data_IF_382282312804
#
_entry.id   IF_382282312804
#
_cell.length_a   1.000
_cell.length_b   1.000
_cell.length_c   1.000
_cell.angle_alpha   90.00
_cell.angle_beta   90.00
_cell.angle_gamma   90.00
#
_symmetry.space_group_name_H-M   'P 1'
#
loop_
_entity.id
_entity.type
_entity.pdbx_description
1 polymer ?
#
# COMPACT_ATOMS: atom_id res chain seq x y z
N UNK A 1 3.72 -1.23 -26.02
CA UNK A 1 3.09 -0.54 -25.21
C UNK A 1 2.45 -1.53 -24.02
N UNK A 2 1.85 -2.91 -23.98
CA UNK A 2 1.29 -3.58 -23.33
C UNK A 2 2.08 -4.25 -22.13
N UNK A 3 3.81 -4.16 -22.37
CA UNK A 3 4.76 -4.85 -21.83
C UNK A 3 5.29 -3.44 -20.69
N UNK A 4 4.99 -2.47 -20.52
CA UNK A 4 5.54 -1.27 -19.47
C UNK A 4 4.05 -1.06 -18.69
N UNK A 5 2.84 -2.40 -18.01
CA UNK A 5 1.90 -2.26 -17.47
C UNK A 5 1.60 -3.07 -16.53
N UNK A 6 1.05 -3.04 -15.24
CA UNK A 6 1.20 -4.16 -14.61
C UNK A 6 0.05 -5.05 -15.08
N UNK A 7 0.64 -6.30 -14.84
CA UNK A 7 -0.27 -7.80 -15.45
C UNK A 7 -1.29 -9.05 -14.63
N UNK A 8 -2.22 -9.23 -14.67
CA UNK A 8 -2.98 -9.70 -13.73
C UNK A 8 -2.79 -11.62 -14.08
N UNK A 9 -2.70 -12.38 -13.22
CA UNK A 9 -2.30 -13.87 -14.04
C UNK A 9 -3.19 -14.39 -13.31
N UNK A 10 -4.25 -15.50 -13.40
CA UNK A 10 -5.13 -16.13 -12.69
C UNK A 10 -4.84 -17.42 -13.32
N UNK A 11 -3.95 -17.90 -13.87
CA UNK A 11 -3.97 -19.19 -14.49
C UNK A 11 -3.96 -20.32 -13.46
N UNK A 12 -3.06 -20.17 -12.52
CA UNK A 12 -2.72 -20.68 -11.21
C UNK A 12 -3.74 -21.25 -10.13
N UNK A 13 -5.26 -20.33 -10.59
CA UNK A 13 -6.26 -20.64 -9.65
C UNK A 13 -7.44 -21.41 -10.78
N UNK A 14 -6.71 -21.23 -12.03
CA UNK A 14 -7.34 -22.84 -12.98
C UNK A 14 -7.60 -24.07 -12.73
N UNK A 15 -8.74 -24.76 -13.02
CA UNK A 15 -8.62 -26.05 -13.12
C UNK A 15 -7.76 -26.26 -14.15
N UNK A 16 -6.69 -28.13 -14.09
CA UNK A 16 -5.49 -28.13 -15.27
C UNK A 16 -4.43 -26.97 -14.58
N UNK A 17 -4.26 -26.35 -14.02
CA UNK A 17 -2.96 -25.65 -13.80
C UNK A 17 -2.93 -25.78 -12.10
N UNK A 18 -3.77 -25.68 -11.54
CA UNK A 18 -4.39 -25.93 -10.15
C UNK A 18 -4.81 -27.46 -10.09
N UNK A 19 -4.14 -28.45 -9.23
CA UNK A 19 -4.11 -29.72 -9.94
C UNK A 19 -5.72 -30.44 -8.59
N UNK A 20 -6.02 -29.59 -7.94
CA UNK A 20 -6.90 -29.86 -7.20
C UNK A 20 -7.83 -28.67 -6.83
N UNK A 21 -9.49 -28.63 -7.33
CA UNK A 21 -10.13 -27.58 -6.22
C UNK A 21 -10.11 -26.04 -7.48
N UNK A 22 -9.41 -25.95 -8.52
CA UNK A 22 -9.14 -24.97 -9.55
C UNK A 22 -10.49 -24.50 -10.10
N UNK A 23 -10.55 -23.40 -10.16
CA UNK A 23 -11.85 -22.60 -10.72
C UNK A 23 -11.90 -23.42 -12.46
N UNK A 24 -12.91 -23.55 -12.59
CA UNK A 24 -13.22 -24.03 -14.27
C UNK A 24 -13.30 -22.75 -15.03
N UNK A 25 -13.66 -23.27 -16.11
CA UNK A 25 -14.30 -21.80 -17.30
C UNK A 25 -15.65 -21.67 -16.87
N UNK A 26 -16.12 -23.02 -16.85
CA UNK A 26 -17.67 -22.89 -16.78
C UNK A 26 -18.10 -21.86 -15.13
N UNK A 27 -17.63 -22.36 -14.31
CA UNK A 27 -17.80 -21.04 -13.08
C UNK A 27 -17.28 -19.68 -13.38
N UNK A 28 -16.64 -19.33 -14.20
CA UNK A 28 -16.43 -17.86 -14.64
C UNK A 28 -17.07 -17.36 -15.70
N UNK A 29 -17.46 -18.16 -16.36
CA UNK A 29 -19.05 -17.97 -17.48
C UNK A 29 -19.83 -17.59 -16.54
N UNK A 30 -20.23 -18.82 -15.44
CA UNK A 30 -21.26 -17.90 -14.73
C UNK A 30 -21.47 -17.13 -13.80
N UNK A 31 -19.92 -16.47 -13.45
CA UNK A 31 -19.70 -15.54 -12.50
C UNK A 31 -19.55 -14.28 -13.58
N UNK A 32 -18.95 -14.14 -14.50
CA UNK A 32 -18.95 -12.76 -15.22
C UNK A 32 -20.20 -11.77 -15.10
N UNK A 33 -21.52 -11.87 -15.49
CA UNK A 33 -22.53 -11.13 -15.19
C UNK A 33 -22.70 -10.61 -14.12
N UNK A 34 -22.13 -11.28 -13.12
CA UNK A 34 -22.26 -10.62 -11.97
C UNK A 34 -21.22 -9.61 -11.24
N UNK A 35 -20.06 -10.05 -12.05
CA UNK A 35 -18.64 -9.62 -11.94
C UNK A 35 -18.99 -7.74 -12.82
N UNK A 36 -19.85 -8.31 -13.92
CA UNK A 36 -19.97 -6.63 -14.77
C UNK A 36 -21.00 -6.09 -14.18
N UNK A 37 -22.06 -6.83 -13.12
CA UNK A 37 -23.14 -5.92 -12.69
C UNK A 37 -22.12 -4.87 -11.69
N UNK A 38 -21.23 -5.84 -10.68
CA UNK A 38 -20.68 -5.07 -9.51
C UNK A 38 -20.08 -4.05 -10.18
N UNK A 39 -19.42 -4.46 -11.24
CA UNK A 39 -18.50 -3.35 -11.55
C UNK A 39 -19.15 -2.02 -12.41
N UNK A 40 -20.31 -1.89 -13.18
CA UNK A 40 -20.75 -1.26 -13.53
C UNK A 40 -21.76 0.06 -12.08
N UNK A 41 -22.33 -1.23 -10.92
CA UNK A 41 -22.98 -0.43 -9.73
C UNK A 41 -21.67 0.90 -9.30
N UNK A 42 -20.39 0.19 -8.89
CA UNK A 42 -19.31 0.86 -8.87
C UNK A 42 -18.93 2.32 -9.67
N UNK A 43 -19.05 2.25 -10.79
CA UNK A 43 -18.61 3.20 -12.01
C UNK A 43 -19.91 4.23 -11.76
N UNK A 44 -20.98 3.56 -11.49
CA UNK A 44 -22.37 4.29 -11.60
C UNK A 44 -22.80 5.09 -10.06
N UNK A 45 -21.69 4.55 -9.15
CA UNK A 45 -21.67 5.79 -7.68
C UNK A 45 -20.81 6.60 -7.58
N UNK A 46 -19.35 6.08 -8.77
CA UNK A 46 -18.65 7.14 -8.73
C UNK A 46 -18.85 8.44 -9.41
N UNK A 47 -20.07 8.18 -10.55
CA UNK A 47 -20.50 9.15 -11.67
C UNK A 47 -21.92 9.74 -10.83
N UNK A 48 -22.05 9.38 -9.35
CA UNK A 48 -23.07 10.16 -8.72
C UNK A 48 -22.16 10.87 -7.72
N UNK A 49 -21.07 10.66 -7.57
CA UNK A 49 -20.44 11.60 -6.61
C UNK A 49 -19.89 10.88 -5.16
N UNK A 50 -20.62 9.82 -4.99
CA UNK A 50 -20.43 8.78 -3.91
C UNK A 50 -19.25 8.00 -3.61
N UNK A 51 -18.29 8.20 -4.36
CA UNK A 51 -17.24 7.86 -4.87
C UNK A 51 -15.69 8.19 -4.85
N UNK A 52 -15.74 9.57 -3.78
CA UNK A 52 -14.84 10.81 -4.23
C UNK A 52 -13.43 10.36 -4.35
N UNK A 53 -12.52 8.84 -4.00
CA UNK A 53 -11.28 8.68 -3.78
C UNK A 53 -11.61 8.20 -5.54
N UNK A 54 -11.90 7.72 -6.43
CA UNK A 54 -12.17 7.74 -7.64
C UNK A 54 -11.52 8.61 -8.55
N UNK A 55 -12.07 9.83 -8.23
CA UNK A 55 -11.18 11.31 -8.59
C UNK A 55 -9.97 11.50 -8.03
N UNK A 56 -9.27 11.29 -7.22
CA UNK A 56 -7.78 11.69 -6.35
C UNK A 56 -6.87 11.57 -7.53
N UNK A 57 -6.68 10.23 -8.68
CA UNK A 57 -6.13 10.38 -9.62
C UNK A 57 -5.87 11.37 -10.78
N UNK A 58 -6.86 12.53 -10.82
CA UNK A 58 -7.09 13.62 -11.84
C UNK A 58 -6.84 15.28 -11.15
N UNK A 59 -6.80 14.76 -9.42
CA UNK A 59 -5.85 16.14 -8.79
C UNK A 59 -4.40 16.97 -9.54
N UNK A 60 -4.74 18.26 -9.24
CA UNK A 60 -3.59 18.81 -9.33
C UNK A 60 -3.09 19.15 -7.78
N UNK A 61 -1.36 18.28 -8.03
CA UNK A 61 -0.61 17.77 -7.09
C UNK A 61 0.25 19.27 -6.48
N UNK A 62 0.06 20.34 -7.18
CA UNK A 62 0.79 21.71 -7.55
C UNK A 62 0.73 22.18 -5.86
N UNK A 63 0.17 22.33 -4.95
CA UNK A 63 -0.25 22.70 -3.93
C UNK A 63 0.61 21.96 -2.65
N UNK A 64 0.81 20.69 -3.12
CA UNK A 64 1.88 19.69 -1.84
C UNK A 64 3.46 19.97 -2.37
N UNK A 65 3.16 20.02 -4.13
CA UNK A 65 4.64 20.45 -4.48
C UNK A 65 5.37 21.52 -4.22
N UNK A 66 4.64 22.97 -4.53
CA UNK A 66 5.01 24.23 -3.76
C UNK A 66 5.33 23.95 -2.31
N UNK A 67 4.57 23.34 -1.28
CA UNK A 67 5.09 23.48 0.01
C UNK A 67 6.66 22.33 0.39
N UNK A 68 6.44 21.60 -0.56
CA UNK A 68 7.59 20.80 -0.35
C UNK A 68 8.73 21.45 -0.88
N UNK A 69 8.82 22.12 -2.05
CA UNK A 69 9.80 23.38 -2.24
C UNK A 69 10.03 24.35 -1.16
N UNK A 70 9.00 24.69 -0.69
CA UNK A 70 9.84 25.87 0.38
C UNK A 70 9.90 25.53 1.54
N UNK A 71 9.67 23.74 1.44
CA UNK A 71 10.42 23.38 3.41
C UNK A 71 11.83 22.89 3.05
N UNK A 72 12.02 22.66 1.63
CA UNK A 72 13.47 22.02 1.16
C UNK A 72 14.43 22.56 1.73
N UNK A 73 15.76 21.92 2.21
CA UNK A 73 16.61 21.98 3.54
C UNK A 73 16.48 23.07 4.92
N UNK A 74 14.70 23.08 4.65
CA UNK A 74 14.48 24.07 6.11
C UNK A 74 14.76 22.91 7.15
N UNK A 75 14.52 21.75 7.38
CA UNK A 75 13.53 20.55 8.26
C UNK A 75 15.20 19.30 7.74
N UNK A 76 15.78 19.00 8.31
CA UNK A 76 16.28 17.79 8.66
C UNK A 76 15.14 16.69 8.85
N UNK A 77 14.43 16.57 9.37
CA UNK A 77 13.18 15.18 9.87
C UNK A 77 11.71 15.66 9.52
N UNK A 78 11.14 14.90 8.86
CA UNK A 78 9.34 14.87 9.00
C UNK A 78 8.92 13.72 9.59
N UNK A 79 7.89 14.22 10.53
CA UNK A 79 7.45 13.35 11.51
C UNK A 79 5.91 13.49 11.34
N UNK A 80 5.76 12.09 10.66
CA UNK A 80 4.29 11.98 10.63
C UNK A 80 3.46 11.07 11.85
N UNK A 81 2.86 11.74 12.00
CA UNK A 81 1.61 11.32 13.21
C UNK A 81 0.32 11.12 12.70
N UNK A 82 -0.52 9.65 12.65
CA UNK A 82 -1.10 9.51 12.09
C UNK A 82 -1.36 7.53 12.58
N UNK A 83 -2.91 7.06 12.48
CA UNK A 83 -2.75 5.80 12.66
C UNK A 83 -3.71 5.06 11.20
N UNK A 84 -3.30 3.66 11.16
CA UNK A 84 -4.25 3.17 10.38
C UNK A 84 -3.77 3.91 9.12
N UNK A 85 -5.26 4.20 8.28
CA UNK A 85 -5.49 5.03 7.18
C UNK A 85 -4.28 6.22 6.99
N UNK A 86 -4.21 6.90 7.63
CA UNK A 86 -3.28 8.28 8.02
C UNK A 86 -1.99 7.72 8.16
N UNK A 87 -1.65 6.31 8.62
CA UNK A 87 -0.53 5.94 8.41
C UNK A 87 0.18 5.27 7.05
N UNK A 88 -0.58 3.71 7.28
CA UNK A 88 0.13 2.57 6.43
C UNK A 88 -0.01 3.44 4.56
N UNK A 89 -0.18 4.23 4.33
CA UNK A 89 -0.19 4.67 2.89
C UNK A 89 1.08 5.27 2.77
N UNK A 90 1.23 6.35 4.10
CA UNK A 90 2.92 7.05 3.96
C UNK A 90 4.27 5.94 3.84
N UNK A 91 3.66 5.16 4.98
CA UNK A 91 4.55 3.68 5.03
C UNK A 91 4.88 2.81 3.72
N UNK A 92 3.64 2.21 3.48
CA UNK A 92 3.87 1.71 2.04
C UNK A 92 4.58 2.28 0.75
N UNK A 93 4.39 3.77 0.76
CA UNK A 93 4.68 4.86 -0.57
C UNK A 93 6.61 4.83 -0.12
N UNK A 94 6.82 4.89 0.92
CA UNK A 94 8.71 5.33 1.45
C UNK A 94 8.68 4.10 1.78
N UNK A 95 8.39 3.10 1.88
CA UNK A 95 9.23 1.76 1.91
C UNK A 95 9.37 1.24 0.12
N UNK A 96 8.36 1.55 -0.37
CA UNK A 96 8.67 1.59 -2.01
C UNK A 96 9.89 1.97 -2.80
N UNK A 97 9.36 3.26 -2.54
CA UNK A 97 9.90 4.65 -3.28
C UNK A 97 11.41 5.35 -2.93
N UNK A 98 11.71 5.48 -1.84
CA UNK A 98 12.03 5.82 -0.96
C UNK A 98 13.66 5.20 -1.59
N UNK A 99 14.92 5.47 -0.99
CA UNK A 99 16.56 4.73 -1.03
C UNK A 99 16.18 3.46 0.16
N UNK A 100 16.42 2.65 0.06
CA UNK A 100 17.17 1.94 1.30
C UNK A 100 17.75 2.32 2.35
N UNK A 101 17.68 2.45 3.62
CA UNK A 101 18.27 3.43 4.51
C UNK A 101 18.20 4.84 4.35
N UNK A 102 17.09 4.93 3.45
CA UNK A 102 17.31 6.90 3.36
C UNK A 102 17.42 7.36 4.56
N UNK A 103 16.94 7.08 6.04
CA UNK A 103 17.32 7.47 7.24
C UNK A 103 19.05 7.77 7.36
N UNK A 104 19.86 7.01 7.11
CA UNK A 104 20.93 6.90 6.96
C UNK A 104 21.89 7.64 6.00
N UNK A 105 21.15 8.47 4.80
CA UNK A 105 22.09 9.07 3.60
C UNK A 105 22.33 10.26 4.53
N UNK A 106 23.48 11.09 3.78
CA UNK A 106 23.62 12.52 3.91
C UNK A 106 22.28 13.13 3.73
N UNK A 107 22.58 14.64 4.11
CA UNK A 107 21.19 15.52 3.47
C UNK A 107 21.96 15.17 1.75
N UNK A 108 22.60 15.72 1.33
CA UNK A 108 22.94 15.91 0.00
C UNK A 108 22.82 14.59 -0.51
N UNK A 109 22.86 13.21 0.10
CA UNK A 109 22.20 12.16 -1.15
C UNK A 109 20.63 12.19 -0.88
N UNK A 110 20.27 12.90 -0.11
CA UNK A 110 18.58 13.09 0.04
C UNK A 110 18.08 13.86 -0.87
N UNK A 111 18.95 15.06 -1.40
CA UNK A 111 18.76 16.00 -1.73
C UNK A 111 17.84 16.94 -1.13
N UNK A 112 18.41 17.39 0.07
CA UNK A 112 17.99 18.04 0.98
C UNK A 112 16.83 18.02 1.12
N UNK A 113 16.21 16.62 1.25
CA UNK A 113 14.83 16.31 1.46
C UNK A 113 14.99 15.48 2.97
N UNK A 114 13.97 15.64 4.09
CA UNK A 114 14.01 15.28 5.46
C UNK A 114 14.00 13.98 5.27
N UNK A 115 14.63 13.29 6.70
CA UNK A 115 14.25 11.88 6.78
C UNK A 115 13.38 11.43 7.62
N UNK A 116 12.43 10.75 7.34
CA UNK A 116 10.68 10.11 7.85
C UNK A 116 11.24 9.50 8.51
N UNK A 117 9.85 10.05 9.88
CA UNK A 117 9.77 9.05 10.43
C UNK A 117 7.83 9.46 10.81
N UNK A 118 7.41 7.56 11.16
CA UNK A 118 6.07 7.80 11.19
C UNK A 118 5.92 7.23 12.95
N UNK A 119 4.88 7.72 13.43
CA UNK A 119 4.72 7.53 14.90
C UNK A 119 2.87 6.89 14.57
N UNK A 120 3.06 6.11 14.20
CA UNK A 120 1.21 5.40 13.96
C UNK A 120 1.17 4.26 15.39
N UNK A 121 1.56 4.58 16.69
CA UNK A 121 1.08 3.64 17.34
C UNK A 121 1.41 4.48 19.17
N UNK A 122 0.89 4.26 19.64
CA UNK A 122 0.99 4.82 21.69
C UNK A 122 2.17 4.39 21.99
N UNK A 123 2.90 3.45 21.46
CA UNK A 123 3.78 2.94 22.39
C UNK A 123 4.82 3.89 22.97
N UNK A 124 5.11 4.00 24.48
CA UNK A 124 5.95 4.88 25.15
C UNK A 124 7.19 4.71 25.10
N UNK A 125 7.84 3.70 24.85
CA UNK A 125 9.13 3.38 24.38
C UNK A 125 9.60 3.61 23.38
N UNK A 126 8.87 3.60 22.54
CA UNK A 126 8.97 4.09 20.59
C UNK A 126 9.15 5.23 20.49
N UNK A 127 7.68 5.93 21.19
CA UNK A 127 7.96 7.75 21.35
C UNK A 127 8.90 8.33 22.12
N UNK A 128 9.06 7.76 22.91
CA UNK A 128 10.05 8.67 23.62
C UNK A 128 11.34 8.44 22.85
N UNK A 129 12.00 7.32 22.55
CA UNK A 129 13.69 7.36 21.80
C UNK A 129 13.56 7.68 20.61
N UNK A 130 12.03 7.73 20.07
CA UNK A 130 12.37 9.19 18.80
C UNK A 130 12.50 10.46 19.27
N UNK A 131 11.83 10.54 20.25
CA UNK A 131 11.71 11.95 20.15
C UNK A 131 13.08 12.55 20.98
N UNK A 132 13.66 11.59 21.54
CA UNK A 132 14.56 11.87 22.30
C UNK A 132 16.49 11.85 21.02
N UNK A 133 16.06 11.36 19.70
CA UNK A 133 17.03 11.47 18.46
C UNK A 133 16.44 12.33 17.45
N UNK A 134 15.22 12.74 17.83
CA UNK A 134 14.53 13.88 16.79
C UNK A 134 15.44 15.38 17.24
N UNK A 135 15.95 16.15 15.70
CA UNK A 135 16.51 17.53 16.23
C UNK A 135 15.36 18.35 15.76
N UNK A 136 14.79 18.20 17.12
CA UNK A 136 13.01 19.18 17.11
C UNK A 136 13.03 20.53 16.04
N UNK A 137 14.00 21.46 16.77
CA UNK A 137 14.76 22.54 15.92
C UNK A 137 14.85 22.43 14.68
N UNK A 138 15.07 21.61 13.70
CA UNK A 138 14.80 20.53 12.55
C UNK A 138 13.65 20.02 12.21
N UNK A 139 12.49 19.64 12.83
CA UNK A 139 11.68 18.80 12.55
C UNK A 139 10.50 19.74 11.92
N UNK A 140 10.07 19.55 10.67
CA UNK A 140 8.93 19.63 10.96
C UNK A 140 7.61 18.54 11.31
N UNK A 141 6.41 18.57 11.45
CA UNK A 141 5.40 17.61 12.24
C UNK A 141 4.31 17.33 11.59
N UNK A 142 4.03 16.59 10.75
CA UNK A 142 2.93 16.79 10.03
C UNK A 142 1.70 15.60 10.54
N UNK A 143 0.32 16.05 11.33
CA UNK A 143 -0.66 15.30 12.02
C UNK A 143 -1.83 15.29 11.09
N UNK A 144 -1.95 13.86 10.77
CA UNK A 144 -2.56 13.82 10.17
C UNK A 144 -4.15 12.64 10.87
N UNK A 145 -5.22 13.51 11.09
CA UNK A 145 -6.79 13.05 11.84
C UNK A 145 -7.95 13.26 10.74
N UNK A 146 -8.68 12.73 10.24
CA UNK A 146 -9.84 13.39 9.82
C UNK A 146 -10.60 13.91 10.49
N UNK A 147 -11.32 13.56 11.53
CA UNK A 147 -12.05 14.23 12.58
C UNK A 147 -11.54 14.68 13.80
N UNK A 148 -9.68 14.89 13.27
CA UNK A 148 -9.34 15.23 14.55
C UNK A 148 -9.61 15.26 16.07
N UNK A 149 -10.05 13.47 16.46
CA UNK A 149 -10.43 13.48 17.51
C UNK A 149 -10.06 11.98 17.67
N UNK A 150 -9.31 11.50 16.80
CA UNK A 150 -8.65 9.97 17.38
C UNK A 150 -7.61 10.16 18.30
N UNK A 151 -8.48 9.36 19.10
CA UNK A 151 -7.09 9.10 20.84
C UNK A 151 -5.47 9.02 20.38
N UNK A 152 -5.31 8.18 19.42
CA UNK A 152 -3.73 7.66 19.32
C UNK A 152 -3.42 9.17 18.44
N UNK A 153 -3.71 9.52 17.83
CA UNK A 153 -3.30 10.50 16.74
C UNK A 153 -3.31 11.73 17.68
N UNK A 154 -4.43 12.18 18.20
CA UNK A 154 -4.51 13.20 19.34
C UNK A 154 -3.57 13.44 20.63
N UNK A 155 -3.09 11.94 21.12
CA UNK A 155 -1.83 11.57 22.53
C UNK A 155 -0.81 12.07 21.44
N UNK A 156 -0.23 11.60 20.03
CA UNK A 156 1.03 11.81 19.96
C UNK A 156 1.25 13.01 19.60
N UNK A 157 0.40 13.74 18.82
CA UNK A 157 0.17 14.81 18.69
C UNK A 157 0.27 16.13 20.28
N UNK A 158 -0.61 15.80 20.74
CA UNK A 158 0.11 16.37 22.25
C UNK A 158 1.77 16.18 23.17
N UNK A 159 1.56 15.00 23.06
CA UNK A 159 2.72 14.75 23.24
C UNK A 159 4.22 15.26 22.58
N UNK A 160 4.26 15.53 21.31
CA UNK A 160 5.66 15.86 20.68
C UNK A 160 4.99 17.76 20.29
N UNK A 161 3.99 18.31 20.61
CA UNK A 161 3.19 19.30 20.55
C UNK A 161 4.24 20.41 21.83
N UNK A 162 4.16 19.45 22.69
CA UNK A 162 4.68 19.94 24.46
C UNK A 162 6.14 20.17 24.26
N UNK A 163 6.48 18.52 23.93
CA UNK A 163 8.46 19.04 23.34
C UNK A 163 8.62 19.72 22.43
N UNK A 164 8.39 19.84 21.28
CA UNK A 164 8.39 20.80 20.20
C UNK A 164 8.70 22.33 20.83
N UNK A 165 7.22 22.47 21.38
CA UNK A 165 7.27 24.25 22.02
C UNK A 165 8.06 23.99 22.82
N UNK A 166 8.72 23.29 23.90
CA UNK A 166 9.58 23.66 24.52
C UNK A 166 10.94 23.42 24.08
N UNK A 167 11.70 23.24 22.77
CA UNK A 167 12.26 23.32 22.02
C UNK A 167 12.50 24.70 20.86
N UNK A 168 11.47 24.91 19.93
CA UNK A 168 11.97 26.16 19.49
C UNK A 168 10.70 27.59 20.23
N UNK A 169 10.08 27.53 21.28
CA UNK A 169 9.32 28.53 21.39
C UNK A 169 7.72 28.30 20.87
N UNK A 170 7.32 28.78 21.78
CA UNK A 170 5.50 29.12 21.25
C UNK A 170 5.20 30.12 19.67
N UNK A 171 6.43 30.78 19.66
CA UNK A 171 5.86 31.62 18.91
C UNK A 171 6.05 30.75 17.52
N UNK A 172 7.45 30.31 17.38
CA UNK A 172 8.10 29.05 16.12
C UNK A 172 6.75 28.16 15.84
N UNK A 173 6.41 27.50 17.34
CA UNK A 173 5.49 26.11 16.94
C UNK A 173 4.76 26.46 15.63
N UNK A 174 4.13 27.20 15.01
CA UNK A 174 3.06 27.06 13.93
C UNK A 174 3.74 26.50 12.39
N UNK A 175 5.28 27.11 12.55
CA UNK A 175 6.49 27.10 11.65
C UNK A 175 6.51 25.33 11.51
N UNK A 176 6.84 24.79 12.17
CA UNK A 176 7.16 23.48 12.59
C UNK A 176 6.03 22.43 12.55
N UNK A 177 4.91 22.85 12.13
CA UNK A 177 4.00 21.97 12.21
C UNK A 177 2.87 22.04 10.93
N UNK A 178 2.47 21.37 10.18
CA UNK A 178 1.68 21.30 9.16
C UNK A 178 0.30 20.31 9.68
N UNK A 179 -1.03 20.23 9.45
CA UNK A 179 -1.96 19.26 9.51
C UNK A 179 -2.86 18.86 8.05
N UNK A 180 -2.97 17.56 8.28
CA UNK A 180 -3.91 16.96 7.16
C UNK A 180 -5.08 16.73 7.54
N UNK A 181 -6.09 17.34 7.79
CA UNK A 181 -8.09 16.55 8.07
C UNK A 181 -8.89 17.36 7.59
N UNK A 182 -9.87 17.02 7.84
CA UNK A 182 -11.41 17.22 7.23
C UNK A 182 -11.59 18.75 6.69
N UNK A 183 -11.53 19.45 6.10
CA UNK A 183 -11.98 20.59 5.69
C UNK A 183 -13.10 21.64 6.20
N UNK A 184 -13.93 20.69 6.79
CA UNK A 184 -15.43 21.40 7.69
C UNK A 184 -15.27 22.11 9.11
N UNK A 185 -15.29 20.22 9.30
CA UNK A 185 -15.53 20.10 10.72
C UNK A 185 -14.64 19.27 11.51
N UNK A 186 -13.60 19.23 12.76
CA UNK A 186 -12.29 18.44 12.97
C UNK A 186 -11.49 19.54 13.99
N UNK A 187 -11.49 19.38 15.46
CA UNK A 187 -10.78 19.43 16.47
C UNK A 187 -9.32 19.95 15.95
N UNK A 188 -8.66 18.87 14.77
CA UNK A 188 -7.58 19.17 14.81
C UNK A 188 -7.87 20.44 13.56
N UNK A 189 -8.70 20.55 12.57
CA UNK A 189 -8.76 22.02 12.37
C UNK A 189 -8.78 23.16 12.92
N UNK A 190 -9.78 23.36 14.28
CA UNK A 190 -9.97 24.65 15.26
C UNK A 190 -8.61 24.70 15.66
N UNK A 191 -7.63 23.77 16.29
CA UNK A 191 -6.47 23.76 16.70
C UNK A 191 -5.54 24.70 15.74
N UNK A 192 -5.43 24.33 14.37
CA UNK A 192 -4.45 24.94 13.47
C UNK A 192 -5.01 26.16 13.11
N UNK A 193 -6.08 26.15 13.21
CA UNK A 193 -6.75 27.74 12.87
C UNK A 193 -6.95 28.68 14.27
N UNK A 194 -6.68 27.94 14.91
CA UNK A 194 -6.28 28.56 16.59
C UNK A 194 -4.69 29.26 16.61
N UNK A 195 -3.97 28.21 15.84
CA UNK A 195 -2.61 28.04 16.36
C UNK A 195 -1.90 28.99 14.95
N UNK A 196 -2.63 29.31 13.81
CA UNK A 196 -1.78 29.95 12.33
C UNK A 196 -1.21 28.57 11.78
N UNK A 197 -1.35 27.41 12.13
CA UNK A 197 -0.75 26.19 11.24
C UNK A 197 -1.27 26.11 9.74
N UNK A 198 -0.64 25.75 8.82
CA UNK A 198 -0.67 25.17 7.20
C UNK A 198 -1.36 23.96 7.46
N UNK A 199 -2.36 23.86 6.79
CA UNK A 199 -3.17 22.86 6.71
C UNK A 199 -3.48 22.47 5.10
N UNK A 200 -3.58 21.40 4.87
CA UNK A 200 -4.09 20.22 3.78
C UNK A 200 -5.42 19.48 3.94
N UNK A 201 -6.16 19.88 2.82
CA UNK A 201 -8.11 19.38 3.04
C UNK A 201 -7.20 17.78 2.91
N UNK A 202 -8.26 17.18 3.60
CA UNK A 202 -8.73 15.72 2.96
C UNK A 202 -9.98 15.50 2.21
N UNK A 203 -10.08 15.38 1.47
CA UNK A 203 -11.02 15.48 0.60
C UNK A 203 -12.12 14.89 1.10
N UNK A 204 -13.53 15.41 1.33
CA UNK A 204 -14.52 15.29 1.50
C UNK A 204 -15.08 13.39 1.16
N UNK A 205 -15.87 12.68 1.87
CA UNK A 205 -16.03 11.64 1.17
C UNK A 205 -15.33 10.72 1.00
N UNK A 206 -14.22 10.65 0.89
CA UNK A 206 -12.71 10.05 1.25
C UNK A 206 -12.69 8.95 2.31
N UNK A 207 -12.60 8.31 2.37
CA UNK A 207 -12.42 7.21 3.69
C UNK A 207 -10.93 7.01 4.02
N UNK A 208 -10.96 7.21 4.77
CA UNK A 208 -9.05 6.53 5.46
C UNK A 208 -8.14 6.06 4.89
N UNK A 209 -9.03 4.56 4.76
CA UNK A 209 -8.34 3.44 3.70
C UNK A 209 -7.92 3.44 2.57
N UNK A 210 -8.80 4.40 1.62
CA UNK A 210 -8.78 5.19 0.93
C UNK A 210 -7.77 6.50 0.19
N UNK A 211 -7.37 6.82 1.36
CA UNK A 211 -6.62 8.24 0.89
C UNK A 211 -5.55 8.53 1.05
N UNK A 212 -4.44 7.13 0.59
CA UNK A 212 -3.41 7.41 -0.28
C UNK A 212 -2.85 8.09 -1.39
N UNK A 213 -3.71 8.33 -2.08
CA UNK A 213 -3.64 9.01 -3.29
C UNK A 213 -4.35 10.96 -3.07
N UNK A 214 -4.75 11.15 -1.30
CA UNK A 214 -5.01 12.50 -1.16
C UNK A 214 -3.82 12.88 -0.51
N UNK A 215 -3.76 14.13 0.26
CA UNK A 215 -2.90 15.02 0.96
C UNK A 215 -2.58 14.01 1.67
N UNK A 216 -2.96 12.83 2.62
CA UNK A 216 -2.48 12.17 3.31
C UNK A 216 -1.40 11.34 3.57
N UNK A 217 -1.21 10.64 1.46
CA UNK A 217 -0.03 10.14 1.32
C UNK A 217 0.67 11.03 0.57
N UNK A 218 -0.02 11.65 -0.58
CA UNK A 218 0.67 12.77 -1.48
C UNK A 218 1.95 13.93 -0.47
N UNK A 219 1.54 14.49 0.59
CA UNK A 219 2.48 15.77 1.19
C UNK A 219 3.29 14.86 1.69
N UNK A 220 2.99 13.74 2.14
CA UNK A 220 4.50 13.09 2.86
C UNK A 220 5.37 12.33 1.64
N UNK A 221 4.53 12.04 0.80
CA UNK A 221 5.45 11.83 -0.62
C UNK A 221 6.41 13.06 -1.16
N UNK A 222 5.52 14.11 -1.77
CA UNK A 222 6.66 15.22 -2.46
C UNK A 222 7.23 15.67 -0.93
N UNK A 223 7.64 16.10 0.17
CA UNK A 223 8.10 16.27 1.42
C UNK A 223 9.62 15.49 1.14
N UNK A 224 9.36 14.31 0.40
CA UNK A 224 10.64 13.51 1.06
C UNK A 224 10.94 13.12 -0.62
N UNK A 225 10.50 14.00 -1.78
CA UNK A 225 10.88 13.69 -2.74
C UNK A 225 10.65 12.56 -3.66
N UNK A 226 9.50 12.29 -3.16
CA UNK A 226 9.15 10.86 -4.15
C UNK A 226 8.13 11.55 -5.18
N UNK A 227 8.21 10.91 -6.39
CA UNK A 227 7.33 11.50 -7.87
C UNK A 227 6.02 11.34 -7.84
N UNK A 228 5.31 12.42 -6.94
CA UNK A 228 3.85 12.81 -6.82
C UNK A 228 3.15 12.71 -8.14
N UNK A 229 3.51 13.77 -8.73
CA UNK A 229 3.25 13.21 -10.12
C UNK A 229 3.25 11.82 -10.98
N UNK A 230 4.18 10.81 -11.04
CA UNK A 230 4.38 9.74 -11.25
C UNK A 230 2.82 8.50 -10.57
N UNK A 231 2.89 8.57 -9.23
CA UNK A 231 1.89 8.33 -8.72
C UNK A 231 0.37 8.36 -8.73
N UNK A 232 0.13 9.82 -9.60
CA UNK A 232 -1.07 9.84 -9.91
C UNK A 232 -0.93 9.99 -11.54
N UNK A 233 0.31 9.74 -12.07
CA UNK A 233 -0.42 9.24 -13.17
C UNK A 233 -0.37 7.44 -13.74
N UNK A 234 0.58 7.13 -12.62
CA UNK A 234 -0.09 5.94 -12.62
C UNK A 234 -1.09 4.92 -12.27
N UNK A 235 -2.21 5.63 -11.79
CA UNK A 235 -3.39 5.98 -10.88
C UNK A 235 -4.73 6.31 -11.52
N UNK A 236 -4.36 7.54 -12.74
CA UNK A 236 -5.02 7.60 -13.45
C UNK A 236 -4.99 6.67 -14.77
N UNK A 237 -3.83 6.30 -15.21
CA UNK A 237 -3.49 5.25 -16.45
C UNK A 237 -4.39 4.04 -15.79
N UNK A 238 -4.34 3.25 -14.68
CA UNK A 238 -5.44 2.35 -14.06
C UNK A 238 -6.80 2.72 -14.06
N UNK A 239 -7.25 3.97 -13.74
CA UNK A 239 -8.35 4.46 -13.69
C UNK A 239 -8.75 4.12 -15.33
N UNK A 240 -8.62 4.61 -16.39
CA UNK A 240 -8.61 4.75 -17.39
C UNK A 240 -8.59 3.18 -17.98
N UNK A 241 -7.75 2.12 -17.92
CA UNK A 241 -7.89 0.95 -18.06
C UNK A 241 -8.93 0.33 -17.28
N UNK A 242 -9.43 0.49 -15.96
CA UNK A 242 -10.75 -0.55 -15.42
C UNK A 242 -11.66 0.61 -15.95
N UNK A 243 -11.99 1.18 -16.26
CA UNK A 243 -13.18 2.00 -16.95
C UNK A 243 -13.08 1.74 -18.50
N UNK A 244 -12.51 1.53 -19.44
CA UNK A 244 -12.00 1.10 -20.95
C UNK A 244 -12.42 -0.74 -20.54
N UNK A 245 -11.87 -1.16 -19.92
CA UNK A 245 -12.12 -2.96 -19.82
C UNK A 245 -13.43 -3.17 -18.96
N UNK A 246 -13.36 -4.71 -19.58
CA UNK A 246 -14.82 -5.59 -19.40
C UNK A 246 -14.76 -6.91 -18.25
N UNK A 247 -15.01 -7.34 -17.61
CA UNK A 247 -15.30 -8.78 -17.28
C UNK A 247 -13.73 -9.39 -17.11
N UNK A 248 -13.25 -10.34 -17.39
CA UNK A 248 -11.74 -11.00 -16.76
C UNK A 248 -10.88 -10.61 -17.60
N UNK A 249 -11.55 -9.00 -17.86
CA UNK A 249 -10.17 -8.48 -18.73
C UNK A 249 -9.18 -7.22 -17.78
N UNK A 250 -10.49 -6.56 -16.97
CA UNK A 250 -10.40 -5.80 -16.19
C UNK A 250 -9.13 -6.38 -15.21
N UNK A 251 -8.36 -5.66 -14.72
CA UNK A 251 -7.47 -6.27 -13.80
C UNK A 251 -8.10 -6.54 -12.10
N UNK A 252 -8.44 -5.21 -12.14
CA UNK A 252 -8.78 -5.41 -10.87
C UNK A 252 -10.56 -6.05 -10.76
N UNK A 253 -11.35 -5.96 -11.64
CA UNK A 253 -12.30 -7.53 -11.33
C UNK A 253 -11.79 -8.35 -11.65
N UNK A 254 -10.66 -8.96 -12.18
CA UNK A 254 -9.62 -10.37 -12.30
C UNK A 254 -9.42 -10.70 -11.18
N UNK A 255 -9.02 -9.74 -10.60
CA UNK A 255 -8.63 -9.68 -9.11
C UNK A 255 -9.95 -10.09 -8.04
N UNK A 256 -10.38 -9.40 -7.88
CA UNK A 256 -11.63 -9.46 -7.06
C UNK A 256 -12.49 -10.79 -7.23
N UNK A 257 -12.65 -10.75 -8.38
CA UNK A 257 -13.72 -12.02 -9.10
C UNK A 257 -12.85 -13.20 -8.53
N UNK A 258 -11.53 -13.24 -8.82
CA UNK A 258 -10.93 -15.03 -8.24
C UNK A 258 -10.96 -14.61 -6.95
N UNK A 259 -10.73 -13.81 -5.76
CA UNK A 259 -10.92 -13.70 -4.70
C UNK A 259 -12.26 -14.09 -4.10
N UNK A 260 -13.51 -13.49 -4.77
CA UNK A 260 -15.19 -13.71 -4.35
C UNK A 260 -15.08 -14.71 -4.71
N UNK A 261 -14.73 -15.88 -5.87
CA UNK A 261 -15.27 -17.22 -6.18
C UNK A 261 -14.45 -17.94 -5.28
N UNK A 262 -12.97 -18.09 -4.88
CA UNK A 262 -12.70 -18.89 -4.29
C UNK A 262 -13.32 -18.74 -2.72
N UNK A 263 -13.60 -17.26 -2.40
CA UNK A 263 -14.50 -17.30 -0.49
C UNK A 263 -15.71 -18.07 -0.74
N UNK A 264 -16.21 -17.42 -1.95
CA UNK A 264 -17.91 -17.87 -1.37
C UNK A 264 -18.35 -19.55 -2.37
N UNK A 265 -17.63 -19.72 -3.31
CA UNK A 265 -17.66 -20.95 -3.72
C UNK A 265 -16.55 -22.04 -3.32
N UNK A 266 -15.86 -21.64 -2.47
CA UNK A 266 -15.02 -22.97 -2.36
C UNK A 266 -14.19 -22.76 -0.79
N UNK A 267 -14.43 -21.59 -0.10
CA UNK A 267 -14.36 -21.76 0.99
C UNK A 267 -13.09 -20.88 1.78
N UNK A 268 -13.13 -20.82 0.34
CA UNK A 268 -11.16 -20.05 0.92
C UNK A 268 -11.21 -19.02 1.04
N UNK A 269 -11.55 -18.26 2.23
CA UNK A 269 -11.89 -17.05 3.02
C UNK A 269 -10.56 -16.31 3.45
N UNK A 270 -8.98 -16.93 3.18
CA UNK A 270 -7.63 -16.30 3.84
C UNK A 270 -7.15 -16.27 2.65
N UNK A 271 -7.14 -14.51 2.54
CA UNK A 271 -6.62 -13.72 1.50
C UNK A 271 -5.07 -13.18 1.66
N UNK A 272 -3.80 -13.96 0.88
CA UNK A 272 -2.15 -13.63 1.70
C UNK A 272 -1.84 -12.94 0.64
N UNK A 273 -1.50 -12.32 1.00
CA UNK A 273 -0.47 -10.83 0.01
C UNK A 273 0.71 -11.19 0.12
N UNK A 274 1.99 -11.60 -0.96
CA UNK A 274 3.03 -12.00 -0.66
C UNK A 274 3.85 -11.72 -1.78
N UNK A 275 4.06 -10.01 -1.67
CA UNK A 275 5.43 -9.44 -2.52
C UNK A 275 6.49 -9.96 -2.87
N UNK A 276 7.12 -10.18 -3.73
CA UNK A 276 8.31 -10.66 -3.92
C UNK A 276 9.78 -9.71 -4.15
N UNK A 277 9.39 -8.66 -3.23
CA UNK A 277 9.99 -7.43 -3.26
C UNK A 277 10.42 -7.21 -1.76
N UNK A 278 11.28 -6.72 -1.18
CA UNK A 278 11.44 -5.78 0.17
C UNK A 278 10.61 -4.38 0.19
N UNK A 279 10.70 -3.66 -1.55
CA UNK A 279 10.04 -2.31 -1.74
C UNK A 279 8.52 -2.67 -1.55
N UNK A 280 7.82 -3.88 -1.59
CA UNK A 280 7.09 -3.94 -1.57
C UNK A 280 6.28 -4.38 -0.32
N UNK A 281 7.02 -4.81 0.56
CA UNK A 281 6.25 -5.02 1.87
C UNK A 281 5.18 -4.14 2.71
N UNK A 282 5.43 -3.28 2.61
CA UNK A 282 4.20 -2.46 3.80
C UNK A 282 2.86 -1.83 2.90
N UNK A 283 3.09 -2.37 1.39
CA UNK A 283 2.22 -2.48 0.64
C UNK A 283 0.64 -3.35 1.05
N UNK A 284 1.33 -4.88 1.41
CA UNK A 284 0.73 -5.77 1.75
C UNK A 284 0.38 -5.70 3.28
N UNK A 285 0.88 -4.74 3.90
CA UNK A 285 0.35 -4.04 5.24
C UNK A 285 -1.07 -2.96 4.73
N UNK A 286 -0.67 -2.24 3.76
CA UNK A 286 -1.65 -1.30 3.78
C UNK A 286 -2.69 -2.14 2.98
N UNK A 287 -2.57 -2.88 2.10
CA UNK A 287 -3.70 -3.90 2.03
C UNK A 287 -4.51 -4.81 2.20
N UNK A 288 -4.04 -5.04 3.83
CA UNK A 288 -4.94 -5.66 4.82
C UNK A 288 -5.33 -4.70 5.26
N UNK A 289 -5.46 -3.33 5.52
CA UNK A 289 -6.50 -2.44 6.22
C UNK A 289 -7.68 -3.02 5.08
N UNK A 290 -7.18 -2.10 4.11
CA UNK A 290 -8.04 -1.82 2.82
C UNK A 290 -9.15 -3.25 2.67
N UNK A 291 -8.45 -4.25 2.72
CA UNK A 291 -9.18 -5.74 2.22
C UNK A 291 -10.42 -5.87 3.67
N UNK A 292 -9.61 -6.18 5.06
CA UNK A 292 -10.27 -6.32 6.36
C UNK A 292 -11.53 -5.51 6.42
N UNK A 293 -11.15 -3.96 7.00
CA UNK A 293 -12.19 -2.66 6.64
C UNK A 293 -13.32 -2.88 5.52
N UNK A 294 -13.21 -2.91 4.47
CA UNK A 294 -13.84 -2.93 3.65
C UNK A 294 -14.67 -4.30 3.23
N UNK A 295 -14.40 -5.30 3.64
CA UNK A 295 -15.38 -6.17 3.26
C UNK A 295 -15.64 -7.22 4.18
N UNK A 296 -15.24 -6.73 5.76
CA UNK A 296 -15.47 -7.17 7.27
C UNK A 296 -17.00 -6.68 7.06
N UNK A 297 -17.97 -7.27 7.57
CA UNK A 297 -19.49 -6.93 7.08
C UNK A 297 -20.47 -7.73 7.81
N UNK A 298 -20.91 -7.05 9.10
CA UNK A 298 -22.24 -8.13 9.98
C UNK A 298 -23.18 -7.75 9.19
N UNK A 299 -24.18 -7.34 8.34
CA UNK A 299 -24.95 -7.51 8.10
C UNK A 299 -24.73 -7.06 6.07
N UNK A 300 -25.64 -7.60 5.68
CA UNK A 300 -25.94 -7.67 4.32
C UNK A 300 -26.63 -6.23 3.74
N UNK A 301 -26.65 -6.12 2.49
CA UNK A 301 -27.43 -4.77 1.88
C UNK A 301 -29.36 -5.05 2.06
N UNK A 302 -30.01 -5.83 2.37
CA UNK A 302 -31.36 -6.33 3.50
C UNK A 302 -31.54 -6.13 4.86
N UNK A 303 -30.15 -6.00 5.30
CA UNK A 303 -30.23 -5.71 6.71
C UNK A 303 -29.99 -6.79 7.48
N UNK A 304 -29.80 -7.99 6.63
CA UNK A 304 -29.78 -9.93 7.79
C UNK A 304 -28.15 -9.98 8.16
N UNK A 305 -28.13 -10.78 9.49
CA UNK A 305 -26.49 -10.60 9.58
C UNK A 305 -26.10 -11.72 8.46
N UNK A 306 -25.29 -11.82 8.40
CA UNK A 306 -24.30 -12.54 7.94
C UNK A 306 -22.87 -12.40 8.16
N UNK A 307 -22.60 -11.84 9.17
CA UNK A 307 -20.87 -11.78 9.42
C UNK A 307 -19.97 -12.22 8.51
N UNK A 308 -19.77 -11.66 6.95
CA UNK A 308 -18.79 -12.01 5.75
C UNK A 308 -17.80 -11.13 6.11
N UNK A 309 -16.63 -11.96 5.67
CA UNK A 309 -15.17 -11.33 5.46
C UNK A 309 -14.25 -11.68 4.98
N UNK A 310 -12.96 -12.06 4.13
CA UNK A 310 -12.23 -12.99 3.97
C UNK A 310 -10.98 -12.16 4.87
N UNK A 311 -10.56 -12.93 5.86
CA UNK A 311 -9.15 -12.89 6.34
C UNK A 311 -7.99 -12.67 5.89
N UNK A 312 -7.37 -10.88 5.53
CA UNK A 312 -6.09 -11.05 4.66
C UNK A 312 -4.67 -11.32 5.68
N UNK A 313 -3.78 -11.36 5.34
CA UNK A 313 -2.55 -12.25 5.66
C UNK A 313 -1.47 -11.05 4.75
N UNK A 314 -0.70 -11.09 5.24
CA UNK A 314 0.46 -10.74 4.78
C UNK A 314 1.73 -11.65 4.99
N UNK A 315 2.34 -11.88 3.63
CA UNK A 315 3.73 -12.60 4.00
C UNK A 315 4.57 -11.71 2.93
N UNK A 316 5.46 -12.38 2.78
CA UNK A 316 7.46 -11.71 2.22
C UNK A 316 7.77 -12.72 1.38
N UNK A 317 8.26 -13.00 0.69
CA UNK A 317 8.78 -13.74 -0.69
C UNK A 317 10.31 -13.16 -0.63
N UNK A 318 11.13 -14.31 -0.40
CA UNK A 318 11.34 -15.34 0.10
C UNK A 318 10.62 -15.76 1.44
N UNK A 319 11.12 -14.82 2.14
CA UNK A 319 11.51 -14.99 3.53
C UNK A 319 10.50 -15.94 4.39
N UNK A 320 9.07 -15.32 3.84
CA UNK A 320 7.75 -16.32 3.95
C UNK A 320 7.71 -17.87 3.60
N UNK A 321 8.76 -18.28 2.79
CA UNK A 321 8.69 -19.11 2.48
C UNK A 321 9.44 -20.33 3.36
N UNK A 322 10.36 -19.62 4.54
CA UNK A 322 10.84 -20.12 5.16
C UNK A 322 9.77 -20.43 6.70
N UNK A 323 8.76 -19.62 6.79
CA UNK A 323 7.85 -19.30 8.31
C UNK A 323 6.40 -20.01 7.70
N UNK A 324 6.08 -19.72 6.77
CA UNK A 324 4.21 -19.61 6.84
C UNK A 324 4.32 -20.79 5.26
N UNK A 325 5.17 -20.92 4.56
CA UNK A 325 4.69 -21.82 3.18
C UNK A 325 4.36 -23.43 3.74
N UNK A 326 5.06 -23.78 4.62
CA UNK A 326 4.29 -25.46 4.93
C UNK A 326 2.71 -25.23 5.54
N UNK A 327 2.46 -24.43 5.77
CA UNK A 327 1.18 -24.10 6.12
C UNK A 327 0.21 -23.88 4.94
N UNK A 328 0.61 -23.20 4.15
CA UNK A 328 -0.27 -23.03 2.99
C UNK A 328 -0.10 -24.64 2.46
N UNK A 329 1.00 -24.66 1.68
CA UNK A 329 1.10 -26.09 1.29
C UNK A 329 0.26 -27.44 1.69
N UNK A 330 0.28 -27.44 2.90
CA UNK A 330 -0.42 -28.75 3.86
C UNK A 330 -1.27 -28.40 4.42
N UNK A 331 -1.69 -27.54 5.00
CA UNK A 331 -2.79 -27.26 5.65
C UNK A 331 -3.84 -26.95 5.63
N UNK A 332 -5.06 -26.54 6.26
CA UNK A 332 -6.48 -26.71 5.45
C UNK A 332 -6.27 -25.56 4.03
N UNK A 333 -7.74 -25.86 3.27
CA UNK A 333 -7.44 -25.41 1.78
C UNK A 333 -8.36 -24.35 2.43
N UNK A 334 -8.29 -23.22 2.60
CA UNK A 334 -8.83 -22.30 3.11
C UNK A 334 -8.34 -20.83 2.34
N UNK A 335 -7.51 -20.72 1.88
CA UNK A 335 -6.80 -19.81 1.46
C UNK A 335 -6.46 -19.82 -0.42
N UNK A 336 -6.06 -18.27 -0.61
CA UNK A 336 -5.77 -17.88 -2.09
C UNK A 336 -4.04 -16.90 -1.77
N UNK A 337 -3.68 -17.43 -2.63
CA UNK A 337 -1.94 -16.40 -2.45
C UNK A 337 -2.14 -15.37 -3.91
N UNK A 338 -1.95 -14.73 -3.16
CA UNK A 338 -1.31 -13.35 -4.24
C UNK A 338 -0.03 -12.83 -3.92
N UNK A 339 0.81 -13.42 -5.32
CA UNK A 339 2.20 -13.45 -5.67
C UNK A 339 2.27 -11.97 -6.37
N UNK A 340 2.95 -11.10 -5.45
CA UNK A 340 3.59 -9.85 -6.58
C UNK A 340 5.10 -9.62 -6.04
N UNK A 341 5.11 -10.00 -8.02
CA UNK A 341 6.35 -10.06 -8.84
C UNK A 341 6.69 -8.25 -9.19
N UNK A 342 8.16 -8.32 -9.48
CA UNK A 342 8.78 -7.24 -10.18
C UNK A 342 9.51 -7.90 -11.33
N UNK A 343 9.05 -7.05 -12.67
CA UNK A 343 9.74 -7.59 -13.82
C UNK A 343 11.16 -7.65 -13.52
N UNK A 344 11.66 -6.00 -13.33
CA UNK A 344 12.63 -5.54 -13.57
C UNK A 344 13.18 -5.05 -11.66
N UNK A 345 14.39 -5.42 -11.47
CA UNK A 345 14.81 -4.91 -9.85
C UNK A 345 15.68 -3.52 -10.81
N UNK A 346 16.03 -2.28 -9.90
CA UNK A 346 16.62 -1.34 -10.25
C UNK A 346 18.07 -1.58 -9.57
N UNK A 347 18.49 -2.73 -9.18
CA UNK A 347 19.97 -3.04 -9.34
C UNK A 347 20.21 -4.46 -9.37
N UNK A 348 21.25 -4.76 -10.22
CA UNK A 348 21.82 -6.35 -10.53
C UNK A 348 22.95 -6.72 -9.23
N UNK A 349 22.09 -7.77 -8.72
CA UNK A 349 23.85 -8.17 -7.87
C UNK A 349 23.82 -9.52 -7.90
N UNK A 350 25.51 -9.92 -8.88
CA UNK A 350 25.62 -11.26 -9.65
C UNK A 350 26.34 -12.20 -7.78
N UNK A 351 25.35 -13.05 -8.04
CA UNK A 351 25.89 -14.22 -7.20
C UNK A 351 27.31 -14.76 -8.28
N UNK A 352 28.48 -14.73 -6.77
CA UNK A 352 30.12 -14.92 -7.47
C UNK A 352 29.80 -16.63 -7.66
N UNK A 353 31.23 -17.26 -8.08
CA UNK A 353 31.47 -18.54 -7.95
C UNK A 353 31.85 -19.19 -6.47
N UNK A 354 31.20 -20.09 -6.25
CA UNK A 354 31.68 -20.25 -4.57
C UNK A 354 33.27 -20.63 -5.07
N UNK A 355 33.56 -20.75 -3.66
CA UNK A 355 35.15 -21.36 -3.38
C UNK A 355 35.38 -22.67 -3.20
N UNK A 356 36.79 -23.32 -3.23
CA UNK A 356 36.70 -24.31 -2.74
C UNK A 356 36.26 -24.93 -1.61
N UNK A 357 35.57 -25.98 -1.34
CA UNK A 357 34.99 -26.61 -0.54
C UNK A 357 32.97 -26.50 0.18
N UNK A 358 32.73 -25.68 -1.23
CA UNK A 358 31.74 -25.57 -1.57
C UNK A 358 30.90 -25.59 -2.80
N UNK A 359 31.43 -26.32 -3.39
CA UNK A 359 31.17 -26.98 -4.57
C UNK A 359 29.78 -27.85 -4.86
N UNK A 360 29.23 -27.51 -3.83
CA UNK A 360 27.20 -27.90 -3.63
C UNK A 360 26.69 -26.89 -4.11
N UNK A 361 27.36 -25.65 -3.86
CA UNK A 361 26.91 -24.09 -4.39
C UNK A 361 26.83 -24.26 -5.75
N UNK A 362 27.58 -24.56 -6.44
CA UNK A 362 27.75 -24.30 -8.36
C UNK A 362 27.08 -23.95 -8.98
N UNK A 363 25.70 -24.20 -8.51
CA UNK A 363 24.58 -24.26 -9.37
C UNK A 363 24.10 -22.81 -9.01
N UNK A 364 24.51 -21.69 -7.58
CA UNK A 364 23.73 -20.46 -7.51
C UNK A 364 25.35 -19.27 -8.44
N UNK A 365 26.39 -19.90 -9.22
CA UNK A 365 27.34 -19.38 -9.48
C UNK A 365 26.94 -18.43 -10.70
N UNK A 366 27.55 -17.45 -10.92
CA UNK A 366 27.11 -16.86 -12.17
C UNK A 366 25.67 -16.53 -13.03
N UNK A 367 24.56 -16.62 -11.66
CA UNK A 367 23.27 -16.09 -11.67
C UNK A 367 23.44 -14.51 -11.04
N UNK A 368 21.64 -13.51 -10.69
CA UNK A 368 21.71 -12.59 -9.78
C UNK A 368 20.70 -13.16 -8.80
N UNK A 369 20.57 -11.88 -7.68
CA UNK A 369 19.96 -12.30 -6.91
C UNK A 369 18.50 -11.94 -7.15
N UNK A 370 18.47 -11.67 -8.24
CA UNK A 370 17.40 -11.30 -8.88
C UNK A 370 16.63 -12.40 -9.86
N UNK A 371 17.77 -13.44 -10.44
CA UNK A 371 17.22 -14.56 -11.27
C UNK A 371 17.11 -15.87 -10.29
N UNK A 372 17.51 -15.44 -8.39
CA UNK A 372 17.21 -16.12 -7.58
C UNK A 372 15.45 -16.01 -7.22
N UNK A 373 15.36 -14.46 -6.73
CA UNK A 373 13.99 -14.01 -6.52
C UNK A 373 12.88 -14.69 -7.62
N UNK A 374 13.09 -13.96 -8.90
CA UNK A 374 12.07 -15.30 -9.78
C UNK A 374 12.18 -16.47 -9.58
N UNK A 375 13.30 -17.19 -9.51
CA UNK A 375 12.76 -18.75 -9.37
C UNK A 375 12.16 -19.24 -8.22
N UNK A 376 12.29 -18.58 -7.57
CA UNK A 376 11.76 -18.70 -6.10
C UNK A 376 10.32 -18.74 -6.06
N UNK A 377 10.10 -17.70 -6.80
CA UNK A 377 8.35 -17.13 -7.01
C UNK A 377 7.82 -18.19 -7.99
N UNK A 378 8.64 -18.40 -8.80
CA UNK A 378 7.50 -19.31 -9.92
C UNK A 378 7.40 -20.79 -9.09
N UNK A 379 8.79 -20.87 -8.61
CA UNK A 379 9.11 -22.38 -8.06
C UNK A 379 7.63 -22.71 -7.33
N UNK A 380 7.76 -21.37 -6.17
CA UNK A 380 6.84 -21.91 -5.20
C UNK A 380 5.13 -21.56 -5.77
N UNK A 381 4.91 -20.66 -6.82
CA UNK A 381 3.84 -21.11 -6.78
C UNK A 381 3.45 -21.86 -7.65
N UNK A 382 4.01 -22.63 -8.21
CA UNK A 382 4.37 -23.79 -9.00
C UNK A 382 3.99 -25.28 -8.48
N UNK A 383 4.68 -25.11 -7.14
CA UNK A 383 4.95 -26.38 -5.97
C UNK A 383 3.02 -26.19 -5.18
N UNK A 384 2.55 -24.89 -5.20
CA UNK A 384 1.25 -24.82 -4.20
C UNK A 384 0.09 -24.89 -5.43
N UNK A 385 0.29 -24.70 -6.72
CA UNK A 385 -0.97 -25.40 -7.45
C UNK A 385 -0.99 -26.93 -7.73
N UNK A 386 0.46 -27.45 -7.73
CA UNK A 386 0.78 -29.00 -7.58
C UNK A 386 -0.37 -29.37 -6.40
N UNK A 387 0.26 -28.54 -4.94
CA UNK A 387 -0.24 -29.05 -4.02
C UNK A 387 -1.83 -28.78 -3.73
N UNK A 388 -2.76 -28.04 -5.30
CA UNK A 388 -3.92 -28.19 -5.04
C UNK A 388 -4.67 -26.51 -3.98
N UNK A 389 -3.19 -25.72 -3.92
CA UNK A 389 -3.31 -24.38 -3.53
C UNK A 389 -3.59 -23.56 -4.74
N UNK A 390 -4.81 -22.55 -4.88
CA UNK A 390 -4.57 -21.97 -5.49
C UNK A 390 -3.71 -20.14 -5.40
N UNK A 391 -3.29 -20.04 -6.68
CA UNK A 391 -2.72 -18.31 -6.61
C UNK A 391 -2.99 -17.83 -7.87
N UNK A 392 -3.16 -16.14 -7.15
CA UNK A 392 -2.77 -15.12 -8.44
C UNK A 392 -1.24 -14.45 -8.60
N UNK A 393 -0.79 -14.00 -9.31
CA UNK A 393 0.20 -13.69 -9.47
C UNK A 393 -0.10 -12.05 -10.48
N UNK A 394 0.57 -11.05 -9.47
CA UNK A 394 0.63 -9.80 -10.10
C UNK A 394 1.63 -9.41 -10.35
N UNK A 395 1.95 -9.18 -11.56
CA UNK A 395 3.39 -8.50 -11.98
C UNK A 395 3.73 -6.94 -12.04
N UNK A 396 4.55 -6.09 -11.83
CA UNK A 396 4.61 -4.71 -11.71
C UNK A 396 5.63 -4.86 -12.87
N UNK A 397 6.04 -3.70 -13.46
CA UNK A 397 7.12 -3.85 -14.59
C UNK A 397 8.40 -3.44 -13.98
N UNK A 398 8.66 -2.53 -13.06
CA UNK A 398 9.69 -2.43 -11.95
C UNK A 398 8.70 -1.38 -10.78
N UNK A 399 9.36 -1.22 -9.45
CA UNK A 399 8.72 -0.79 -8.41
C UNK A 399 9.07 1.14 -8.07
N UNK A 400 8.46 1.78 -9.38
CA UNK A 400 8.47 3.12 -8.96
C UNK A 400 7.30 3.85 -8.87
N UNK A 401 7.26 4.96 -8.79
CA UNK A 401 5.93 5.94 -8.28
C UNK A 401 4.69 5.57 -9.26
N UNK A 402 4.54 5.13 -10.71
CA UNK A 402 3.80 4.94 -11.68
C UNK A 402 3.30 3.43 -11.20
N UNK A 403 3.62 2.37 -11.12
CA UNK A 403 3.91 1.01 -10.64
C UNK A 403 2.75 1.63 -9.45
N UNK A 404 2.83 1.75 -8.08
CA UNK A 404 2.72 2.33 -7.14
C UNK A 404 1.29 3.03 -7.11
N UNK A 405 1.01 3.82 -7.83
CA UNK A 405 -0.06 4.54 -8.14
C UNK A 405 -1.37 3.50 -8.99
N UNK A 406 -0.53 2.60 -9.84
CA UNK A 406 -1.63 1.62 -10.56
C UNK A 406 -1.82 0.50 -9.51
N UNK A 407 -0.97 0.39 -8.79
CA UNK A 407 -1.25 -0.74 -7.82
C UNK A 407 -2.14 -0.55 -6.65
N UNK A 408 -2.21 0.97 -6.43
CA UNK A 408 -2.72 1.62 -5.12
C UNK A 408 -4.44 1.49 -5.73
N UNK A 409 -4.60 2.08 -7.07
CA UNK A 409 -6.30 2.24 -7.50
C UNK A 409 -6.76 0.83 -8.07
N UNK A 410 -5.44 0.01 -8.47
CA UNK A 410 -6.24 -1.17 -8.84
C UNK A 410 -6.95 -2.33 -7.40
N UNK A 411 -6.17 -1.91 -6.48
CA UNK A 411 -6.94 -2.55 -4.97
C UNK A 411 -7.73 -1.65 -4.37
N UNK A 412 -7.68 -0.30 -4.56
CA UNK A 412 -8.61 0.16 -4.01
C UNK A 412 -10.14 0.23 -5.03
N UNK A 413 -10.51 -0.22 -5.92
CA UNK A 413 -11.46 -0.44 -7.32
C UNK A 413 -11.64 -2.18 -6.67
N UNK A 414 -11.10 -3.13 -6.72
CA UNK A 414 -11.09 -4.48 -6.70
C UNK A 414 -11.68 -4.75 -5.58
N UNK A 415 -11.82 -3.58 -4.08
CA UNK A 415 -12.32 -3.96 -2.75
C UNK A 415 -13.59 -3.01 -2.75
#
# INVERSE_FOLDING_TARGET
MIEERLYVDIERCMAGACETGGLTPKMLERFAPRLESARKAVLDRAGAGMLCWMDLPQQDPAEFLAFAEESAGRFECLLVIGIGGSALGTIALSTALLPFFNNELTPDERGSRPRLYVLDNVDPDETAALLDRLPLERTLVNVISKSGTTSESMAGYLVVRDRLQAAVGAAALKDHLVFTTDPSESALRNIGESLGVRMFDLPPGVGGRFSVLSAVGLLPAALTGMDVRGLLAGAADMAGWITASEGWKNPACAFAGVQYVEDTGLGRCVSVMMPYSARLRDLADWYRQLWAESLGKETDRQGQTVNVGPLPVKALGVTDQHSQLQLYAEGPDDKVITFLGVKEFANTVPIPAPGPGAESLAFLGGHTLADLMWAEQKATAWALAKAGRPSVTITVPRVDAFSMGALIYMHEMAT
#
